data_IF_988086741568
#
_entry.id   IF_988086741568
#
_cell.length_a   1.000
_cell.length_b   1.000
_cell.length_c   1.000
_cell.angle_alpha   90.00
_cell.angle_beta   90.00
_cell.angle_gamma   90.00
#
_symmetry.space_group_name_H-M   'P 1'
#
loop_
_entity.id
_entity.type
_entity.pdbx_description
1 polymer ?
#
# COMPACT_ATOMS: atom_id res chain seq x y z
N UNK A 1 -18.93 3.66 -5.77
CA UNK A 1 -18.41 4.89 -5.95
C UNK A 1 -17.04 3.53 -7.02
N UNK A 2 -17.64 3.16 -8.05
CA UNK A 2 -16.57 2.47 -9.22
C UNK A 2 -16.64 2.91 -10.65
N UNK A 3 -17.21 4.15 -10.83
CA UNK A 3 -17.88 5.07 -11.86
C UNK A 3 -16.58 5.77 -12.66
N UNK A 4 -15.72 6.27 -11.93
CA UNK A 4 -14.78 7.24 -12.04
C UNK A 4 -13.10 6.53 -12.25
N UNK A 5 -12.87 4.85 -11.97
CA UNK A 5 -11.64 4.46 -12.38
C UNK A 5 -12.13 3.95 -13.59
N UNK A 6 -10.91 4.63 -14.48
CA UNK A 6 -10.15 4.54 -15.88
C UNK A 6 -10.26 2.81 -16.37
N UNK A 7 -10.60 2.42 -17.38
CA UNK A 7 -10.56 0.77 -17.44
C UNK A 7 -9.65 -0.03 -17.37
N UNK A 8 -8.42 0.97 -17.68
CA UNK A 8 -6.82 0.38 -17.60
C UNK A 8 -6.40 0.52 -16.24
N UNK A 9 -6.90 0.98 -15.24
CA UNK A 9 -6.75 1.29 -13.75
C UNK A 9 -7.68 0.43 -13.21
N UNK A 10 -8.63 -0.63 -13.61
CA UNK A 10 -9.53 -1.86 -12.70
C UNK A 10 -8.81 -2.53 -13.37
N UNK A 11 -8.01 -3.00 -14.22
CA UNK A 11 -6.98 -4.40 -14.44
C UNK A 11 -6.05 -4.13 -13.36
N UNK A 12 -5.67 -2.99 -13.31
CA UNK A 12 -4.21 -2.66 -12.45
C UNK A 12 -5.05 -3.59 -11.04
N UNK A 13 -5.84 -3.24 -10.61
CA UNK A 13 -6.66 -3.47 -9.33
C UNK A 13 -6.79 -5.08 -9.03
N UNK A 14 -6.99 -5.43 -10.42
CA UNK A 14 -7.42 -7.08 -10.27
C UNK A 14 -6.24 -8.30 -10.17
N UNK A 15 -5.29 -7.48 -10.78
CA UNK A 15 -3.68 -8.69 -10.53
C UNK A 15 -2.63 -7.25 -10.15
N UNK A 16 -2.73 -6.92 -9.06
CA UNK A 16 -1.45 -5.53 -8.72
C UNK A 16 -0.32 -6.75 -8.41
N UNK A 17 0.50 -6.12 -9.39
CA UNK A 17 1.90 -6.23 -9.65
C UNK A 17 2.79 -5.84 -8.22
N UNK A 18 3.39 -6.88 -7.88
CA UNK A 18 4.50 -6.11 -6.61
C UNK A 18 4.91 -5.02 -6.94
N UNK A 19 5.52 -5.11 -8.16
CA UNK A 19 6.26 -3.77 -8.71
C UNK A 19 5.22 -2.33 -8.62
N UNK A 20 4.02 -2.36 -8.20
CA UNK A 20 3.14 -1.38 -8.37
C UNK A 20 3.75 -0.27 -7.47
N UNK A 21 4.25 0.73 -8.16
CA UNK A 21 4.54 2.10 -7.07
C UNK A 21 3.05 3.06 -6.69
N UNK A 22 2.60 2.74 -5.45
CA UNK A 22 1.05 3.52 -4.94
C UNK A 22 1.61 4.91 -5.28
N UNK A 23 2.26 5.84 -4.85
CA UNK A 23 2.54 7.13 -5.16
C UNK A 23 2.11 7.52 -7.25
N UNK A 24 3.45 6.64 -7.83
CA UNK A 24 3.53 6.95 -9.04
C UNK A 24 2.51 6.64 -10.26
N UNK A 25 1.59 4.91 -10.04
CA UNK A 25 1.41 4.44 -10.60
C UNK A 25 -0.38 4.52 -10.25
N UNK A 26 -0.79 4.37 -8.66
CA UNK A 26 -1.89 4.81 -8.61
C UNK A 26 -2.41 6.17 -8.07
N UNK A 27 -1.46 7.05 -8.44
CA UNK A 27 -1.98 8.82 -7.70
C UNK A 27 -2.13 8.45 -6.51
N UNK A 28 -1.40 7.81 -5.82
CA UNK A 28 -2.32 8.08 -4.32
C UNK A 28 -1.73 9.73 -3.78
N UNK A 29 -2.12 10.11 -3.11
CA UNK A 29 -2.31 11.55 -2.52
C UNK A 29 -1.37 11.23 -1.15
N UNK A 30 -0.44 12.12 -0.63
CA UNK A 30 0.06 12.02 0.80
C UNK A 30 -0.60 11.69 2.01
N UNK A 31 -1.88 12.36 1.59
CA UNK A 31 -2.72 11.86 2.79
C UNK A 31 -3.66 10.56 2.94
N UNK A 32 -3.53 10.06 1.85
CA UNK A 32 -4.00 8.31 1.67
C UNK A 32 -2.75 7.27 1.54
N UNK A 33 -1.52 8.16 1.64
CA UNK A 33 -0.87 7.05 2.27
C UNK A 33 -0.24 7.23 3.64
N UNK A 34 -0.67 8.32 4.60
CA UNK A 34 -0.96 7.75 6.01
C UNK A 34 -2.25 7.32 6.32
N UNK A 35 -3.31 7.24 5.88
CA UNK A 35 -4.51 5.96 5.96
C UNK A 35 -3.85 5.28 5.68
N UNK A 36 -3.23 4.50 5.03
CA UNK A 36 -2.83 3.17 4.87
C UNK A 36 -2.04 2.66 5.67
N UNK A 37 -0.96 3.28 6.05
CA UNK A 37 -0.27 3.38 6.71
C UNK A 37 -0.84 3.26 8.29
N UNK A 38 -1.33 3.71 8.88
CA UNK A 38 -3.00 3.38 10.21
C UNK A 38 -3.64 2.53 10.45
N UNK A 39 -3.89 1.91 9.23
CA UNK A 39 -4.75 1.07 8.57
C UNK A 39 -3.61 -0.27 8.51
N UNK A 40 -2.37 -0.33 8.69
CA UNK A 40 -1.53 -1.13 8.35
C UNK A 40 -1.19 -1.53 10.22
N UNK A 41 -0.88 -0.34 10.19
CA UNK A 41 -0.59 -0.30 11.89
C UNK A 41 -1.78 -0.97 12.69
N UNK A 42 -2.98 -0.74 12.48
CA UNK A 42 -4.11 -1.19 12.99
C UNK A 42 -4.59 -2.81 12.96
N UNK A 43 -3.99 -3.24 11.73
CA UNK A 43 -4.28 -4.74 11.42
C UNK A 43 -3.52 -5.46 11.81
N UNK A 44 -2.22 -4.85 11.78
CA UNK A 44 -0.76 -5.55 12.23
C UNK A 44 -1.10 -5.66 14.19
N UNK A 45 -1.54 -4.27 14.59
CA UNK A 45 -1.56 -3.90 16.12
C UNK A 45 0.13 -3.39 16.39
N UNK A 46 0.92 -3.11 15.80
CA UNK A 46 1.89 -2.56 15.58
C UNK A 46 2.05 -0.95 15.23
N UNK A 47 3.31 -0.54 15.70
CA UNK A 47 4.01 0.75 15.58
C UNK A 47 4.77 0.51 13.66
N UNK A 48 4.45 1.40 12.92
CA UNK A 48 5.39 1.06 11.45
C UNK A 48 6.28 2.81 11.80
N UNK A 49 7.72 2.48 11.92
CA UNK A 49 8.96 3.12 12.22
C UNK A 49 9.12 3.94 10.80
N UNK A 50 9.30 5.10 11.19
CA UNK A 50 9.75 5.96 10.31
C UNK A 50 11.18 5.00 9.01
N UNK A 51 11.23 4.78 9.52
CA UNK A 51 12.68 3.72 8.67
C UNK A 51 11.93 2.48 7.56
N UNK A 52 10.80 1.75 8.55
CA UNK A 52 9.90 0.73 7.84
C UNK A 52 9.58 1.63 6.86
N UNK A 53 8.42 2.72 7.38
CA UNK A 53 7.70 3.63 6.24
C UNK A 53 8.63 3.85 4.85
N UNK A 54 9.96 4.89 5.02
CA UNK A 54 10.71 4.90 3.71
C UNK A 54 11.08 3.52 3.08
N UNK A 55 10.66 2.33 3.62
CA UNK A 55 11.13 1.45 2.50
C UNK A 55 9.35 1.32 1.73
N UNK A 56 8.95 0.95 1.90
CA UNK A 56 7.25 1.29 1.84
C UNK A 56 7.15 2.03 0.27
N UNK A 57 7.28 1.36 -0.74
CA UNK A 57 7.51 2.57 -1.93
C UNK A 57 6.34 1.56 -3.05
N UNK A 58 6.13 0.60 -2.86
CA UNK A 58 5.03 -0.11 -3.48
C UNK A 58 4.56 -1.50 -2.94
N UNK A 59 3.35 -1.59 -3.35
CA UNK A 59 2.12 -2.92 -3.22
C UNK A 59 3.07 -4.30 -2.65
N UNK A 60 3.87 -4.54 -3.15
CA UNK A 60 4.92 -5.77 -2.83
C UNK A 60 5.82 -5.66 -1.38
N UNK A 61 6.10 -4.33 -1.22
CA UNK A 61 6.87 -3.93 -0.11
C UNK A 61 5.84 -3.80 1.23
N UNK A 62 4.53 -3.34 0.78
CA UNK A 62 3.70 -3.34 2.07
C UNK A 62 2.86 -5.32 2.33
N UNK A 63 3.48 -6.04 1.53
CA UNK A 63 2.91 -7.29 1.70
C UNK A 63 4.11 -8.09 2.27
N UNK A 64 5.14 -7.60 1.95
CA UNK A 64 6.53 -7.80 2.74
C UNK A 64 6.83 -7.47 4.37
N UNK A 65 6.60 -6.40 4.47
CA UNK A 65 5.76 -5.48 5.51
C UNK A 65 5.09 -6.37 6.65
N UNK A 66 4.06 -6.74 6.19
CA UNK A 66 2.81 -7.33 6.77
C UNK A 66 3.44 -8.74 7.35
N UNK A 67 3.38 -9.21 6.36
CA UNK A 67 3.98 -10.77 6.53
C UNK A 67 5.15 -11.03 7.31
N UNK A 68 5.93 -10.15 7.18
CA UNK A 68 7.39 -10.13 8.20
C UNK A 68 7.04 -9.85 9.85
N UNK A 69 5.51 -8.99 10.08
CA UNK A 69 5.61 -8.72 11.14
C UNK A 69 4.84 -9.32 11.82
N UNK A 70 3.54 -10.42 11.04
CA UNK A 70 2.58 -10.91 11.17
C UNK A 70 3.46 -12.86 11.58
N UNK A 71 4.63 -12.71 11.17
CA UNK A 71 5.64 -14.05 10.93
C UNK A 71 6.18 -13.85 12.12
N UNK A 72 5.99 -13.47 13.28
CA UNK A 72 6.95 -13.05 14.07
C UNK A 72 5.89 -12.91 15.54
#
# INVERSE_FOLDING_TARGET
MERFLEPEKRDLLKDPKDSLRMVDDLGLDSLTMVEIVLAVEDAVGTSIDNEDLQKIHTLGDIKAFISSKMAK
#
